data_IF_626925331124
#
_entry.id   IF_626925331124
#
_cell.length_a   1.000
_cell.length_b   1.000
_cell.length_c   1.000
_cell.angle_alpha   90.00
_cell.angle_beta   90.00
_cell.angle_gamma   90.00
#
_symmetry.space_group_name_H-M   'P 1'
#
loop_
_entity.id
_entity.type
_entity.pdbx_description
1 polymer ?
#
# COMPACT_ATOMS: atom_id res chain seq x y z
N UNK A 1 -20.36 39.79 26.04
CA UNK A 1 -20.34 41.39 26.88
C UNK A 1 -19.20 41.57 26.02
N UNK A 2 -18.80 42.10 25.49
CA UNK A 2 -18.95 42.96 24.65
C UNK A 2 -18.27 43.34 23.17
N UNK A 3 -18.37 42.78 21.99
CA UNK A 3 -18.88 43.19 20.71
C UNK A 3 -18.12 44.77 20.81
N UNK A 4 -17.52 45.35 19.36
CA UNK A 4 -17.50 46.15 18.70
C UNK A 4 -16.76 45.57 17.35
N UNK A 5 -17.20 45.65 16.09
CA UNK A 5 -17.01 45.61 14.89
C UNK A 5 -16.03 46.79 14.23
N UNK A 6 -15.27 46.89 13.32
CA UNK A 6 -15.18 47.55 12.38
C UNK A 6 -14.38 46.77 10.99
N UNK A 7 -14.90 47.18 9.67
CA UNK A 7 -13.92 46.83 8.66
C UNK A 7 -13.55 47.92 7.75
N UNK A 8 -12.50 47.85 6.98
CA UNK A 8 -12.28 48.68 6.11
C UNK A 8 -11.04 48.06 5.11
N UNK A 9 -11.33 48.38 4.04
CA UNK A 9 -10.58 47.74 2.66
C UNK A 9 -10.62 49.06 1.96
N UNK A 10 -9.29 49.69 1.23
CA UNK A 10 -8.70 50.03 0.08
C UNK A 10 -7.63 50.24 -0.61
N UNK A 11 -8.27 50.01 -2.09
CA UNK A 11 -6.26 50.13 -3.01
C UNK A 11 -5.04 50.93 -3.22
N UNK A 12 -3.99 50.54 -3.49
CA UNK A 12 -3.00 51.44 -4.09
C UNK A 12 -3.06 51.83 -5.07
N UNK A 13 -3.02 53.10 -5.88
CA UNK A 13 -2.90 53.72 -7.19
C UNK A 13 -1.28 54.28 -6.87
N UNK A 14 -0.41 54.10 -8.16
CA UNK A 14 1.01 54.59 -8.22
C UNK A 14 1.12 56.21 -8.99
N UNK A 15 2.16 56.89 -8.75
CA UNK A 15 2.12 58.11 -9.52
C UNK A 15 3.64 58.24 -9.53
N UNK A 16 4.10 58.57 -10.99
CA UNK A 16 5.72 58.89 -10.81
C UNK A 16 6.03 59.81 -11.72
N UNK A 17 6.38 61.03 -11.73
CA UNK A 17 6.48 62.09 -12.70
C UNK A 17 7.39 62.02 -13.87
N UNK A 18 6.87 62.81 -15.01
CA UNK A 18 7.59 63.18 -16.35
C UNK A 18 8.04 64.70 -16.27
N UNK A 19 9.04 64.96 -16.58
CA UNK A 19 9.58 66.69 -17.09
C UNK A 19 9.83 66.10 -18.72
N UNK A 20 9.88 67.58 -19.29
CA UNK A 20 9.49 68.17 -20.85
C UNK A 20 10.55 67.81 -21.61
N UNK A 21 10.94 67.58 -22.73
CA UNK A 21 11.38 67.76 -24.18
C UNK A 21 10.27 68.50 -25.26
N UNK A 22 10.91 69.75 -26.26
CA UNK A 22 10.05 69.97 -26.96
C UNK A 22 10.72 69.68 -28.83
N UNK A 23 9.91 69.55 -29.39
CA UNK A 23 9.70 69.31 -30.92
C UNK A 23 11.58 68.79 -31.41
N UNK A 24 11.27 68.28 -32.43
CA UNK A 24 10.86 68.56 -34.22
C UNK A 24 11.28 67.52 -34.91
N UNK A 25 10.30 67.03 -36.26
CA UNK A 25 10.70 66.41 -37.34
C UNK A 25 10.51 64.81 -37.52
N UNK A 26 9.78 64.55 -38.25
CA UNK A 26 9.10 63.95 -39.50
C UNK A 26 10.49 63.02 -40.19
N UNK A 27 9.53 61.29 -40.04
CA UNK A 27 9.97 60.58 -41.02
C UNK A 27 9.33 59.41 -41.27
N UNK A 28 8.31 59.55 -42.63
CA UNK A 28 7.60 58.85 -42.85
C UNK A 28 7.18 56.91 -42.69
N UNK A 29 6.33 57.04 -42.20
CA UNK A 29 6.23 55.43 -42.23
C UNK A 29 5.36 55.18 -43.82
N UNK A 30 5.63 54.36 -43.97
CA UNK A 30 4.80 53.27 -45.41
C UNK A 30 4.20 52.52 -44.78
N UNK A 31 2.64 52.42 -45.17
CA UNK A 31 1.75 51.16 -45.18
C UNK A 31 2.03 49.83 -45.49
N UNK A 32 2.28 48.86 -44.88
CA UNK A 32 2.40 47.25 -44.86
C UNK A 32 1.13 46.96 -45.56
N UNK A 33 1.04 46.95 -46.83
CA UNK A 33 -0.01 46.45 -47.46
C UNK A 33 0.13 45.29 -47.19
N UNK A 34 -0.76 44.48 -45.70
CA UNK A 34 -0.66 42.44 -46.23
C UNK A 34 -1.88 42.44 -47.04
N UNK A 35 -1.46 41.88 -48.43
CA UNK A 35 -2.27 41.84 -49.46
C UNK A 35 -3.24 40.52 -49.19
N UNK A 36 -4.62 40.65 -49.40
CA UNK A 36 -5.85 39.83 -49.02
C UNK A 36 -5.55 38.30 -48.89
N UNK A 37 -4.19 37.85 -49.85
CA UNK A 37 -3.86 36.67 -50.36
C UNK A 37 -3.04 36.19 -48.81
N UNK A 38 -2.29 37.25 -48.08
CA UNK A 38 -1.59 36.70 -47.26
C UNK A 38 -2.32 36.51 -46.18
N UNK A 39 -3.37 36.85 -45.67
CA UNK A 39 -4.22 36.85 -44.64
C UNK A 39 -5.04 35.62 -45.16
N UNK A 40 -5.31 35.28 -46.20
CA UNK A 40 -5.89 34.14 -46.48
C UNK A 40 -5.47 32.83 -46.07
N UNK A 41 -4.52 33.40 -46.72
CA UNK A 41 -2.79 31.97 -46.05
C UNK A 41 -2.92 31.50 -44.62
N UNK A 42 -2.54 32.33 -43.99
CA UNK A 42 -2.27 32.61 -42.76
C UNK A 42 -3.93 31.94 -41.93
N UNK A 43 -5.25 32.48 -42.62
CA UNK A 43 -6.16 32.04 -42.09
C UNK A 43 -6.53 29.64 -42.30
N UNK A 44 -6.19 29.99 -43.68
CA UNK A 44 -6.10 28.40 -44.21
C UNK A 44 -5.31 27.36 -42.89
N UNK A 45 -3.77 27.98 -43.10
CA UNK A 45 -2.89 27.26 -42.10
C UNK A 45 -3.21 27.10 -40.42
N UNK A 46 -4.14 27.97 -39.91
CA UNK A 46 -4.61 28.30 -38.76
C UNK A 46 -5.77 27.24 -38.48
N UNK A 47 -6.54 27.34 -39.60
CA UNK A 47 -7.87 26.15 -39.77
C UNK A 47 -6.96 24.69 -40.07
N UNK A 48 -6.40 24.44 -40.41
CA UNK A 48 -5.52 23.21 -40.57
C UNK A 48 -4.64 22.88 -39.40
N UNK A 49 -4.23 23.67 -38.87
CA UNK A 49 -3.55 23.57 -37.25
C UNK A 49 -4.70 22.83 -36.55
N UNK A 50 -5.51 23.37 -36.16
CA UNK A 50 -6.50 23.82 -35.40
C UNK A 50 -7.25 22.17 -36.06
N UNK A 51 -7.63 22.11 -37.04
CA UNK A 51 -8.29 20.59 -37.25
C UNK A 51 -7.68 19.90 -37.22
N UNK A 52 -6.08 19.72 -37.50
CA UNK A 52 -5.03 18.74 -36.92
C UNK A 52 -4.75 18.41 -35.53
N UNK A 53 -4.99 19.46 -34.66
CA UNK A 53 -5.06 19.63 -33.31
C UNK A 53 -6.43 18.82 -32.74
N UNK A 54 -7.79 19.11 -33.34
CA UNK A 54 -9.04 18.77 -33.18
C UNK A 54 -9.17 17.09 -33.56
N UNK A 55 -8.12 16.46 -34.81
CA UNK A 55 -7.79 14.91 -35.10
C UNK A 55 -6.97 14.44 -34.33
N UNK A 56 -6.08 14.74 -33.62
CA UNK A 56 -5.15 14.42 -32.90
C UNK A 56 -5.35 14.54 -31.73
N UNK A 57 -6.31 15.14 -30.45
CA UNK A 57 -7.17 15.58 -29.81
C UNK A 57 -8.24 14.09 -29.44
N UNK A 58 -9.03 13.69 -30.45
CA UNK A 58 -9.58 12.95 -31.30
C UNK A 58 -9.39 11.64 -31.03
N UNK A 59 -8.15 11.69 -31.41
CA UNK A 59 -7.44 10.42 -31.65
C UNK A 59 -6.96 9.74 -30.50
N UNK A 60 -6.48 10.63 -29.57
CA UNK A 60 -6.18 10.49 -28.34
C UNK A 60 -7.11 10.04 -27.24
N UNK A 61 -8.17 10.78 -27.53
CA UNK A 61 -8.95 10.77 -26.20
C UNK A 61 -9.86 9.41 -27.00
N UNK A 62 -9.67 8.85 -28.10
CA UNK A 62 -10.22 7.35 -28.42
C UNK A 62 -9.30 6.11 -28.12
N UNK A 63 -8.13 6.45 -27.22
CA UNK A 63 -7.21 5.02 -27.54
C UNK A 63 -7.61 4.91 -25.51
N UNK A 64 -8.60 5.79 -24.93
CA UNK A 64 -8.35 5.30 -22.93
C UNK A 64 -9.88 5.13 -22.87
N UNK A 65 -10.92 5.47 -23.60
CA UNK A 65 -12.16 5.67 -23.81
C UNK A 65 -12.87 4.35 -23.87
N UNK A 66 -12.05 3.41 -23.73
CA UNK A 66 -12.50 1.40 -23.63
C UNK A 66 -12.05 0.41 -22.67
N UNK A 67 -11.59 0.66 -21.78
CA UNK A 67 -11.11 0.42 -20.02
C UNK A 67 -12.60 -0.13 -19.18
N UNK A 68 -12.20 -1.77 -19.71
CA UNK A 68 -13.72 -2.10 -18.63
C UNK A 68 -13.05 -2.89 -17.34
N UNK A 69 -13.21 -2.38 -16.36
CA UNK A 69 -13.28 -3.16 -15.13
C UNK A 69 -13.47 -4.63 -15.46
N UNK A 70 -12.43 -5.60 -14.83
CA UNK A 70 -12.68 -7.48 -14.76
C UNK A 70 -12.77 -7.96 -13.88
N UNK A 71 -11.45 -7.37 -12.97
CA UNK A 71 -11.35 -8.02 -11.37
C UNK A 71 -10.58 -6.92 -10.86
N UNK A 72 -10.95 -7.07 -9.08
CA UNK A 72 -10.19 -6.34 -8.40
C UNK A 72 -9.58 -7.28 -7.14
N UNK A 73 -8.34 -7.42 -6.63
CA UNK A 73 -7.70 -8.11 -5.46
C UNK A 73 -7.10 -6.96 -5.02
N UNK A 74 -7.39 -7.05 -3.29
CA UNK A 74 -7.00 -6.74 -2.49
C UNK A 74 -6.16 -7.51 -1.20
N UNK A 75 -5.21 -6.36 -1.46
CA UNK A 75 -4.19 -6.64 0.04
C UNK A 75 -4.12 -6.05 1.23
N UNK A 76 -4.51 -6.12 2.18
CA UNK A 76 -4.64 -5.37 3.08
C UNK A 76 -4.20 -6.12 4.50
N UNK A 77 -3.11 -4.79 5.38
CA UNK A 77 -2.89 -5.24 6.77
C UNK A 77 -3.92 -4.83 7.21
N UNK A 78 -3.95 -5.93 8.43
CA UNK A 78 -4.83 -5.77 9.79
C UNK A 78 -4.99 -4.23 10.56
N UNK A 79 -5.96 -4.04 10.65
CA UNK A 79 -6.09 -2.56 11.72
C UNK A 79 -5.42 -2.32 12.94
N UNK A 80 -5.14 -1.20 13.46
CA UNK A 80 -4.45 -0.55 14.91
C UNK A 80 -4.95 -1.81 16.27
N UNK A 81 -3.77 -2.15 16.62
CA UNK A 81 -3.64 -3.11 17.23
C UNK A 81 -2.74 -3.07 18.83
N UNK A 82 -3.09 -3.39 19.73
CA UNK A 82 -2.26 -3.47 21.21
C UNK A 82 -0.92 -4.47 20.94
N UNK A 83 0.23 -3.72 21.39
CA UNK A 83 1.55 -4.78 21.55
C UNK A 83 1.17 -6.44 21.94
N UNK A 84 2.18 -7.25 21.53
CA UNK A 84 2.13 -8.69 21.65
C UNK A 84 2.93 -8.67 23.02
N UNK A 85 3.15 -9.78 23.69
CA UNK A 85 3.89 -9.45 24.60
C UNK A 85 4.97 -9.73 24.60
N UNK A 86 6.01 -10.05 23.69
CA UNK A 86 7.16 -10.09 23.16
C UNK A 86 7.56 -8.66 22.93
N UNK A 87 6.31 -8.35 22.36
CA UNK A 87 6.58 -6.44 22.11
C UNK A 87 6.97 -5.36 23.27
N UNK A 88 6.04 -5.73 24.47
CA UNK A 88 5.78 -5.10 26.12
C UNK A 88 7.06 -5.57 26.38
N UNK A 89 7.69 -6.97 26.79
CA UNK A 89 9.07 -7.29 27.17
C UNK A 89 10.35 -6.30 26.76
N UNK A 90 10.09 -5.99 25.74
CA UNK A 90 11.20 -5.61 24.84
C UNK A 90 11.68 -3.91 25.77
N UNK A 91 10.61 -3.22 26.45
CA UNK A 91 10.47 -2.21 27.25
C UNK A 91 10.41 -2.51 28.50
N UNK A 92 10.20 -3.37 28.97
CA UNK A 92 10.31 -4.22 30.16
C UNK A 92 9.08 -3.55 31.09
N UNK A 93 8.22 -3.67 30.10
CA UNK A 93 6.69 -3.38 30.50
C UNK A 93 5.41 -4.45 30.82
N UNK A 94 5.41 -4.31 32.22
CA UNK A 94 4.95 -5.75 33.15
C UNK A 94 3.18 -5.42 32.89
N UNK A 95 3.16 -4.38 33.03
CA UNK A 95 1.31 -3.69 33.63
C UNK A 95 0.60 -4.37 32.36
N UNK A 96 0.22 -5.21 32.18
CA UNK A 96 -0.83 -6.05 31.43
C UNK A 96 -2.31 -5.73 31.52
N UNK A 97 -2.62 -4.68 32.84
CA UNK A 97 -3.85 -4.25 32.82
C UNK A 97 -3.96 -2.67 31.76
N UNK A 98 -2.83 -2.41 31.41
CA UNK A 98 -2.71 -0.81 30.50
C UNK A 98 -3.24 -1.21 29.30
N UNK A 99 -3.15 -2.68 28.52
CA UNK A 99 -3.72 -2.74 27.46
C UNK A 99 -5.36 -3.19 26.99
N UNK A 100 -5.82 -3.64 28.40
CA UNK A 100 -7.17 -3.57 28.54
C UNK A 100 -8.23 -2.79 28.15
N UNK A 101 -9.53 -3.21 27.38
CA UNK A 101 -10.16 -4.71 27.16
C UNK A 101 -9.73 -5.67 26.52
N UNK A 102 -8.90 -4.95 25.61
CA UNK A 102 -8.58 -5.73 24.48
C UNK A 102 -7.47 -6.98 24.57
N UNK A 103 -6.65 -6.51 25.56
CA UNK A 103 -5.61 -7.28 26.10
C UNK A 103 -4.55 -7.64 24.91
N UNK A 104 -3.36 -8.23 24.86
CA UNK A 104 -2.15 -8.14 24.16
C UNK A 104 -2.44 -8.34 22.32
N UNK A 105 -2.14 -8.37 21.97
CA UNK A 105 -2.26 -8.48 20.09
C UNK A 105 -3.17 -8.38 19.79
N UNK A 106 -4.74 -7.78 20.19
CA UNK A 106 -5.25 -7.81 19.94
C UNK A 106 -5.88 -6.50 19.25
N UNK A 107 -6.90 -6.72 18.10
CA UNK A 107 -7.39 -5.46 17.34
C UNK A 107 -8.30 -4.73 18.43
N UNK A 108 -8.06 -3.33 18.29
CA UNK A 108 -8.31 -1.72 19.04
C UNK A 108 -9.93 -1.90 18.01
N UNK A 109 -10.44 -0.48 18.93
CA UNK A 109 -12.03 -0.13 18.29
C UNK A 109 -11.06 0.60 17.23
N UNK A 110 -10.11 1.42 17.55
CA UNK A 110 -9.80 1.99 16.22
C UNK A 110 -8.91 0.78 15.12
N UNK A 111 -8.60 0.31 15.42
CA UNK A 111 -7.98 -0.66 14.23
C UNK A 111 -9.85 -1.31 13.45
N UNK A 112 -10.38 -1.62 14.06
CA UNK A 112 -11.97 -1.81 13.52
C UNK A 112 -12.51 -0.71 12.64
N UNK A 113 -11.99 0.31 13.34
CA UNK A 113 -12.86 1.74 12.23
C UNK A 113 -12.14 1.76 10.76
N UNK A 114 -10.63 1.89 11.01
CA UNK A 114 -10.16 1.53 10.24
C UNK A 114 -10.41 0.73 8.90
N UNK A 115 -10.13 -0.77 9.57
CA UNK A 115 -10.84 -2.24 8.11
C UNK A 115 -12.00 -1.93 7.49
N UNK A 116 -13.32 -1.33 8.49
CA UNK A 116 -14.59 -0.74 8.20
C UNK A 116 -14.70 0.00 7.38
N UNK A 117 -13.46 1.11 7.53
CA UNK A 117 -13.20 2.26 6.19
C UNK A 117 -12.97 1.70 5.06
N UNK A 118 -12.38 0.89 4.89
CA UNK A 118 -11.17 0.27 3.85
C UNK A 118 -12.57 -0.67 2.79
N UNK A 119 -13.37 -1.38 3.79
CA UNK A 119 -14.22 -1.63 3.19
C UNK A 119 -15.56 -0.98 2.19
N UNK A 120 -15.85 0.64 3.21
CA UNK A 120 -16.84 1.79 2.70
C UNK A 120 -15.88 1.99 1.57
N UNK A 121 -14.88 2.24 1.40
CA UNK A 121 -14.07 3.00 0.38
C UNK A 121 -14.30 2.35 -0.69
N UNK A 122 -13.64 0.77 -0.80
CA UNK A 122 -13.34 -0.16 -1.66
C UNK A 122 -15.18 -0.24 -2.08
N UNK A 123 -16.63 -0.69 -1.51
CA UNK A 123 -17.86 -0.48 -1.88
C UNK A 123 -18.05 0.84 -2.61
N UNK A 124 -17.85 2.07 -2.22
CA UNK A 124 -18.28 3.76 -3.13
C UNK A 124 -17.40 3.42 -3.96
N UNK A 125 -16.24 2.93 -4.05
CA UNK A 125 -15.47 2.77 -5.56
C UNK A 125 -15.81 2.16 -6.92
N UNK A 126 -15.98 1.16 -6.31
CA UNK A 126 -16.70 -0.38 -7.26
C UNK A 126 -18.50 -0.61 -7.04
N UNK A 127 -19.00 0.11 -7.33
CA UNK A 127 -20.35 0.01 -6.36
C UNK A 127 -21.22 -0.39 -7.81
N UNK A 128 -21.12 -0.01 -8.80
CA UNK A 128 -21.50 0.07 -10.39
C UNK A 128 -20.84 -1.68 -10.73
N UNK A 129 -19.59 -1.94 -10.41
CA UNK A 129 -18.72 -2.97 -10.83
C UNK A 129 -18.81 -3.99 -10.02
N UNK A 130 -19.40 -3.79 -9.11
CA UNK A 130 -19.62 -5.08 -7.79
C UNK A 130 -20.94 -5.49 -7.49
N UNK A 131 -21.84 -4.61 -7.91
CA UNK A 131 -23.41 -4.61 -7.93
C UNK A 131 -23.81 -5.51 -6.64
N UNK A 132 -24.86 -6.23 -6.58
CA UNK A 132 -25.66 -6.37 -5.64
C UNK A 132 -24.82 -8.09 -5.17
N UNK A 133 -24.56 -8.05 -3.48
CA UNK A 133 -23.76 -9.05 -3.10
C UNK A 133 -23.81 -10.73 -3.80
N UNK A 134 -22.73 -11.37 -4.71
CA UNK A 134 -23.10 -12.83 -4.55
C UNK A 134 -22.08 -13.15 -4.12
N UNK A 135 -22.31 -14.41 -3.75
CA UNK A 135 -21.37 -15.53 -2.81
C UNK A 135 -20.37 -16.24 -3.54
N UNK A 136 -20.94 -16.01 -5.21
CA UNK A 136 -20.25 -16.89 -5.92
C UNK A 136 -18.78 -15.78 -6.80
N UNK A 137 -19.47 -14.40 -6.50
CA UNK A 137 -18.40 -13.45 -7.60
C UNK A 137 -17.29 -12.60 -6.20
N UNK A 138 -17.29 -13.11 -5.51
CA UNK A 138 -15.89 -13.03 -4.09
C UNK A 138 -15.39 -14.07 -3.54
N UNK A 139 -14.56 -13.71 -3.04
CA UNK A 139 -13.09 -14.36 -2.23
C UNK A 139 -12.51 -13.76 -1.34
N UNK A 140 -12.46 -14.36 0.18
CA UNK A 140 -11.96 -14.00 1.08
C UNK A 140 -10.67 -14.69 1.67
N UNK A 141 -9.67 -14.09 2.02
CA UNK A 141 -8.49 -15.02 2.80
C UNK A 141 -8.42 -13.98 4.03
N UNK A 142 -7.58 -15.06 4.87
CA UNK A 142 -7.07 -14.61 6.17
C UNK A 142 -6.00 -15.36 6.97
N UNK A 143 -5.01 -14.77 7.60
CA UNK A 143 -4.16 -15.54 8.20
C UNK A 143 -5.18 -16.07 9.65
N UNK A 144 -4.29 -17.17 10.45
CA UNK A 144 -4.88 -17.48 11.59
C UNK A 144 -5.04 -16.12 12.91
N UNK A 145 -4.59 -14.86 13.00
CA UNK A 145 -4.19 -14.08 13.64
C UNK A 145 -5.72 -13.39 14.30
N UNK A 146 -6.37 -13.74 15.42
CA UNK A 146 -7.47 -13.06 15.60
C UNK A 146 -7.78 -11.48 15.12
N UNK A 147 -6.85 -10.69 15.13
CA UNK A 147 -6.80 -9.29 14.78
C UNK A 147 -6.81 -9.61 12.71
N UNK A 148 -6.47 -9.58 12.61
CA UNK A 148 -6.54 -10.37 10.88
C UNK A 148 -7.81 -10.71 10.25
N UNK A 149 -8.68 -11.76 11.24
CA UNK A 149 -10.35 -12.45 11.16
C UNK A 149 -10.99 -10.91 11.57
N UNK A 150 -10.53 -10.50 12.49
CA UNK A 150 -11.69 -9.56 12.97
C UNK A 150 -11.33 -8.39 12.08
N UNK A 151 -9.94 -8.00 11.25
CA UNK A 151 -10.00 -6.76 10.34
C UNK A 151 -10.83 -7.33 8.81
N UNK A 152 -10.89 -8.45 8.69
CA UNK A 152 -11.51 -8.89 7.37
C UNK A 152 -13.02 -8.97 7.75
N UNK A 153 -13.44 -9.38 8.65
CA UNK A 153 -15.21 -9.06 9.01
C UNK A 153 -15.68 -7.74 9.12
N UNK A 154 -14.89 -7.03 9.67
CA UNK A 154 -14.67 -5.17 9.94
C UNK A 154 -14.92 -4.89 8.11
N UNK A 155 -13.71 -4.81 7.46
CA UNK A 155 -13.98 -4.94 5.65
C UNK A 155 -14.76 -5.38 4.64
N UNK A 156 -15.55 -6.90 5.07
CA UNK A 156 -16.26 -7.21 4.80
C UNK A 156 -17.75 -6.45 5.05
N UNK A 157 -17.98 -6.07 6.37
CA UNK A 157 -19.13 -5.69 6.86
C UNK A 157 -19.30 -4.02 6.44
N UNK A 158 -18.12 -3.64 5.51
CA UNK A 158 -18.11 -2.08 5.18
C UNK A 158 -18.39 -2.27 3.34
N UNK A 159 -17.67 -3.26 3.18
CA UNK A 159 -17.62 -3.91 1.28
C UNK A 159 -19.69 -4.51 1.06
N UNK A 160 -19.93 -5.05 1.45
CA UNK A 160 -21.38 -6.05 1.46
C UNK A 160 -22.34 -5.24 2.61
N UNK A 161 -22.73 -3.98 2.60
CA UNK A 161 -23.88 -3.91 3.67
C UNK A 161 -24.98 -4.39 3.06
N UNK A 162 -26.12 -5.26 4.32
CA UNK A 162 -27.31 -5.56 3.83
C UNK A 162 -28.15 -4.49 3.14
N UNK A 163 -28.64 -4.94 2.03
CA UNK A 163 -30.11 -3.99 1.21
C UNK A 163 -31.39 -4.79 2.34
N UNK A 164 -32.40 -3.80 2.44
CA UNK A 164 -33.21 -3.80 2.95
C UNK A 164 -33.83 -5.28 3.28
N UNK A 165 -33.83 -5.97 1.83
CA UNK A 165 -34.47 -7.25 1.04
C UNK A 165 -33.47 -8.15 1.28
N UNK A 166 -32.51 -8.13 1.67
CA UNK A 166 -31.48 -8.97 1.79
C UNK A 166 -30.93 -9.33 3.62
N UNK A 167 -31.81 -8.18 4.21
CA UNK A 167 -31.41 -7.81 6.01
C UNK A 167 -32.35 -8.95 6.48
N UNK A 168 -31.20 -10.04 7.27
CA UNK A 168 -31.89 -10.90 8.25
C UNK A 168 -32.38 -10.54 9.57
N UNK A 169 -32.14 -9.31 10.13
CA UNK A 169 -32.55 -8.30 11.05
C UNK A 169 -32.93 -6.90 10.93
N UNK A 170 -33.80 -6.76 11.13
CA UNK A 170 -34.43 -4.53 11.07
C UNK A 170 -33.66 -3.62 11.96
N UNK A 171 -33.00 -4.19 12.88
CA UNK A 171 -32.38 -3.25 13.83
C UNK A 171 -30.41 -3.57 13.84
N UNK A 172 -29.57 -4.61 12.50
CA UNK A 172 -28.64 -4.80 12.77
C UNK A 172 -28.56 -5.30 11.12
N UNK A 173 -27.56 -3.47 10.92
CA UNK A 173 -27.14 -3.55 9.31
C UNK A 173 -25.92 -4.29 9.13
N UNK A 174 -25.87 -5.74 9.17
CA UNK A 174 -24.65 -6.65 9.64
C UNK A 174 -25.33 -7.64 8.76
N UNK A 175 -23.94 -8.80 7.89
CA UNK A 175 -24.32 -10.25 7.03
C UNK A 175 -23.41 -10.52 7.55
N UNK A 176 -23.70 -11.90 7.86
CA UNK A 176 -22.25 -12.81 7.84
C UNK A 176 -21.96 -13.38 6.27
N UNK A 177 -20.79 -13.17 6.69
CA UNK A 177 -19.79 -13.56 5.14
C UNK A 177 -18.89 -14.87 5.11
N UNK A 178 -18.62 -15.84 4.32
CA UNK A 178 -17.95 -16.71 4.36
C UNK A 178 -16.35 -16.15 4.17
N UNK A 179 -15.28 -16.69 5.02
CA UNK A 179 -14.02 -16.51 4.27
C UNK A 179 -13.04 -17.80 4.80
N UNK A 180 -12.53 -17.98 3.83
CA UNK A 180 -10.93 -18.41 3.86
C UNK A 180 -10.16 -18.31 5.64
N UNK A 181 -9.64 -19.09 6.59
CA UNK A 181 -8.55 -18.55 7.58
C UNK A 181 -7.51 -20.07 7.39
N UNK A 182 -6.50 -19.61 7.06
CA UNK A 182 -5.14 -20.54 7.46
C UNK A 182 -4.96 -20.91 8.22
N UNK A 183 -4.45 -21.89 9.13
CA UNK A 183 -3.77 -22.06 10.01
C UNK A 183 -2.29 -21.47 9.36
N UNK A 184 -1.68 -20.79 10.78
CA UNK A 184 -0.47 -20.33 10.46
C UNK A 184 0.51 -21.07 10.19
N UNK A 185 0.65 -22.33 10.71
CA UNK A 185 1.56 -23.02 10.13
C UNK A 185 1.57 -24.21 8.96
N UNK A 186 0.80 -23.98 8.42
CA UNK A 186 0.43 -23.98 6.65
C UNK A 186 -0.14 -23.20 6.08
N UNK A 187 0.26 -21.99 6.84
CA UNK A 187 -0.07 -20.45 5.32
C UNK A 187 1.03 -20.43 4.61
N UNK A 188 1.39 -21.28 4.15
CA UNK A 188 2.75 -20.68 3.14
C UNK A 188 2.35 -19.48 1.86
N UNK A 189 0.84 -18.75 2.14
CA UNK A 189 0.38 -17.65 1.30
C UNK A 189 0.97 -16.38 1.98
N UNK A 190 0.09 -16.53 3.11
CA UNK A 190 0.22 -15.16 3.90
C UNK A 190 0.98 -14.84 5.20
N UNK A 191 1.71 -16.33 5.15
CA UNK A 191 2.75 -16.18 6.34
C UNK A 191 4.02 -16.82 5.65
N UNK A 192 4.71 -16.92 4.62
CA UNK A 192 6.00 -17.63 3.78
C UNK A 192 7.33 -17.36 5.08
N UNK A 193 7.29 -16.03 5.41
CA UNK A 193 8.05 -15.29 6.10
C UNK A 193 8.78 -16.02 7.64
N UNK A 194 7.84 -16.60 7.95
CA UNK A 194 8.04 -17.04 9.29
C UNK A 194 8.12 -18.85 9.93
N UNK A 195 8.36 -19.71 8.98
CA UNK A 195 8.74 -20.78 8.40
C UNK A 195 10.61 -20.57 8.99
N UNK A 196 11.28 -21.61 9.77
CA UNK A 196 12.52 -22.23 10.12
C UNK A 196 13.17 -21.74 8.63
N UNK A 197 12.79 -22.26 7.54
CA UNK A 197 13.35 -22.63 6.42
C UNK A 197 14.00 -21.07 5.81
N UNK A 198 12.65 -20.57 5.80
CA UNK A 198 12.61 -18.98 4.74
C UNK A 198 13.65 -18.01 5.83
N UNK A 199 13.71 -18.25 7.22
CA UNK A 199 14.15 -17.19 8.04
C UNK A 199 16.15 -18.06 8.30
N UNK A 200 16.11 -19.21 8.67
CA UNK A 200 17.56 -20.04 8.53
C UNK A 200 18.22 -18.76 7.07
N UNK A 201 17.36 -19.30 5.91
CA UNK A 201 18.07 -18.75 4.58
C UNK A 201 18.20 -16.79 4.33
N UNK A 202 17.48 -16.32 5.05
CA UNK A 202 17.40 -14.98 5.61
C UNK A 202 18.84 -14.94 6.09
N UNK A 203 19.16 -15.57 7.11
CA UNK A 203 20.25 -14.71 8.05
C UNK A 203 21.34 -15.80 7.40
N UNK A 204 21.73 -16.67 6.99
CA UNK A 204 22.64 -17.56 6.25
C UNK A 204 22.92 -16.39 4.71
N UNK A 205 21.75 -15.98 4.19
CA UNK A 205 22.18 -15.03 3.24
C UNK A 205 22.94 -13.70 3.34
N UNK A 206 22.38 -13.54 4.25
CA UNK A 206 22.45 -11.72 4.81
C UNK A 206 24.21 -12.06 5.84
N UNK A 207 24.72 -13.18 6.36
CA UNK A 207 26.02 -13.29 6.74
C UNK A 207 26.88 -13.28 5.83
N UNK A 208 26.48 -13.85 4.40
CA UNK A 208 26.91 -14.28 3.47
C UNK A 208 27.12 -12.62 2.34
N UNK A 209 26.52 -11.85 2.51
CA UNK A 209 26.31 -10.60 1.68
C UNK A 209 27.32 -9.78 2.78
N UNK A 210 28.26 -9.30 1.86
CA UNK A 210 29.33 -7.96 2.01
C UNK A 210 28.64 -6.35 1.96
N UNK A 211 27.87 -6.45 1.06
CA UNK A 211 27.17 -5.30 0.85
C UNK A 211 25.93 -4.90 2.05
N UNK A 212 25.32 -6.22 2.80
CA UNK A 212 24.45 -6.08 3.63
C UNK A 212 25.36 -5.89 4.54
N UNK A 213 26.19 -6.53 5.12
CA UNK A 213 27.11 -6.79 5.91
C UNK A 213 27.92 -5.33 6.45
N UNK A 214 28.30 -4.57 5.59
CA UNK A 214 28.95 -2.93 5.32
C UNK A 214 27.80 -2.36 5.76
N UNK A 215 26.36 -2.31 5.38
CA UNK A 215 25.31 -1.67 5.67
C UNK A 215 25.01 -1.29 7.19
N UNK A 216 24.96 -3.18 7.78
CA UNK A 216 24.42 -3.39 8.93
C UNK A 216 26.00 -3.12 9.80
N UNK A 217 27.23 -2.80 9.76
CA UNK A 217 28.32 -2.79 10.78
C UNK A 217 28.31 -1.12 11.13
N UNK A 218 27.66 -0.15 10.10
CA UNK A 218 27.14 0.96 10.96
C UNK A 218 26.49 1.39 12.17
N UNK A 219 25.97 -0.13 12.72
CA UNK A 219 24.66 0.14 13.66
C UNK A 219 25.58 -0.91 14.64
N UNK A 220 26.58 -1.58 14.40
CA UNK A 220 27.01 -2.27 15.64
C UNK A 220 26.88 -1.75 16.73
N UNK A 221 27.75 -0.92 17.27
CA UNK A 221 27.57 0.23 18.37
C UNK A 221 26.13 -0.09 19.38
N UNK A 222 25.33 0.65 18.48
CA UNK A 222 23.71 0.95 18.69
C UNK A 222 23.31 -0.56 18.86
N UNK A 223 23.48 -1.79 18.21
CA UNK A 223 22.83 -3.24 18.72
C UNK A 223 23.44 -3.72 19.90
N UNK A 224 24.53 -3.66 19.69
CA UNK A 224 25.12 -3.72 21.40
C UNK A 224 24.97 -3.35 22.65
N UNK A 225 24.60 -1.86 22.44
CA UNK A 225 24.10 -1.17 23.64
C UNK A 225 22.61 -1.55 23.89
N UNK A 226 21.90 -1.55 22.77
CA UNK A 226 20.35 -2.35 22.76
C UNK A 226 20.88 -3.90 23.38
N UNK A 227 21.51 -4.79 22.67
CA UNK A 227 22.01 -5.66 23.92
C UNK A 227 21.73 -5.58 25.20
N UNK A 228 22.89 -4.97 25.62
CA UNK A 228 23.33 -4.34 27.13
C UNK A 228 21.96 -3.78 27.78
N UNK A 229 21.16 -2.90 27.49
CA UNK A 229 19.94 -2.57 27.58
C UNK A 229 19.07 -3.56 28.17
N UNK A 230 18.51 -4.47 26.97
CA UNK A 230 17.45 -4.72 26.94
C UNK A 230 17.67 -6.52 27.19
N UNK A 231 18.60 -6.75 27.12
CA UNK A 231 18.74 -8.26 27.64
C UNK A 231 18.40 -9.07 26.31
N UNK A 232 18.23 -8.71 25.10
CA UNK A 232 17.64 -9.30 23.90
C UNK A 232 18.88 -9.35 23.60
N UNK A 233 19.10 -10.83 22.09
CA UNK A 233 20.18 -10.67 21.25
C UNK A 233 19.66 -10.41 19.96
N UNK A 234 20.05 -8.72 20.22
CA UNK A 234 19.63 -7.74 18.55
C UNK A 234 20.35 -7.92 17.54
N UNK A 235 21.84 -8.39 17.83
CA UNK A 235 23.18 -8.41 17.09
C UNK A 235 22.83 -9.92 16.26
N UNK A 236 22.46 -11.28 16.78
CA UNK A 236 21.81 -12.40 16.55
C UNK A 236 20.62 -12.60 16.01
N UNK A 237 19.59 -11.63 16.16
CA UNK A 237 18.38 -11.77 15.46
C UNK A 237 17.91 -10.27 15.39
N UNK A 238 18.78 -9.19 14.41
CA UNK A 238 18.27 -8.03 14.36
C UNK A 238 16.81 -7.85 13.92
N UNK A 239 16.02 -8.76 13.03
CA UNK A 239 15.12 -8.85 11.86
C UNK A 239 14.05 -8.46 13.20
N UNK A 240 14.16 -9.39 14.23
CA UNK A 240 12.27 -9.46 15.25
C UNK A 240 12.61 -8.78 16.15
N UNK A 241 14.11 -8.48 16.48
CA UNK A 241 14.38 -7.58 18.47
C UNK A 241 14.28 -5.97 17.52
N UNK A 242 14.61 -5.35 16.27
CA UNK A 242 14.23 -4.18 16.03
C UNK A 242 12.55 -4.26 16.05
N UNK A 243 12.31 -4.81 15.02
CA UNK A 243 10.97 -4.69 15.02
C UNK A 243 9.65 -4.81 16.14
N UNK A 244 10.25 -5.58 17.13
CA UNK A 244 9.86 -5.71 18.07
C UNK A 244 9.46 -4.45 19.28
N UNK A 245 11.11 -4.16 19.56
CA UNK A 245 11.27 -2.54 19.78
C UNK A 245 10.70 -1.44 19.47
N UNK A 246 10.92 -1.38 18.01
CA UNK A 246 10.74 -0.64 17.53
C UNK A 246 8.59 -0.28 17.05
N UNK A 247 8.25 -1.40 17.37
CA UNK A 247 6.54 -1.50 17.71
C UNK A 247 6.03 -0.83 18.86
N UNK A 248 7.17 -1.43 19.99
CA UNK A 248 6.48 -1.15 21.32
C UNK A 248 6.64 -0.25 21.64
N UNK A 249 7.66 0.66 21.78
CA UNK A 249 7.66 2.32 21.22
C UNK A 249 6.30 3.08 20.72
N UNK A 250 6.52 2.81 19.53
CA UNK A 250 5.41 3.12 18.65
C UNK A 250 4.06 2.96 19.19
N UNK A 251 3.47 2.08 19.97
CA UNK A 251 2.19 1.51 20.52
C UNK A 251 2.29 2.72 22.00
N UNK A 252 3.26 2.70 22.18
CA UNK A 252 3.31 3.14 23.65
C UNK A 252 3.45 4.60 23.58
N UNK A 253 3.74 4.91 22.82
CA UNK A 253 3.80 6.80 22.13
C UNK A 253 2.09 6.66 21.67
N UNK A 254 1.47 5.75 21.07
CA UNK A 254 0.01 5.93 20.55
C UNK A 254 -1.05 5.89 21.48
N UNK A 255 -0.41 5.17 22.85
CA UNK A 255 -1.34 5.15 23.82
C UNK A 255 -0.98 5.71 25.03
N UNK A 256 -0.15 6.40 25.36
CA UNK A 256 0.36 7.65 25.83
C UNK A 256 0.79 6.75 27.40
N UNK A 257 1.58 5.44 26.99
CA UNK A 257 2.34 4.79 28.03
C UNK A 257 3.53 5.25 28.64
N UNK A 258 3.95 4.65 29.61
CA UNK A 258 5.58 5.08 29.65
C UNK A 258 6.44 4.10 28.89
N UNK A 259 7.48 4.72 28.61
CA UNK A 259 8.28 4.22 27.93
C UNK A 259 10.05 4.52 29.35
N UNK A 260 10.81 2.98 28.38
CA UNK A 260 12.26 2.60 29.35
C UNK A 260 13.12 3.99 29.36
N UNK A 261 13.93 3.88 30.76
CA UNK A 261 14.40 4.59 31.04
C UNK A 261 15.78 5.26 30.33
N UNK A 262 16.07 3.51 29.05
CA UNK A 262 17.06 3.77 28.06
C UNK A 262 16.82 4.45 27.13
N UNK A 263 15.30 4.68 26.86
CA UNK A 263 14.71 5.34 25.77
C UNK A 263 14.93 7.01 25.94
N UNK A 264 16.00 7.82 25.75
CA UNK A 264 16.26 8.96 25.70
C UNK A 264 15.73 9.96 25.08
N UNK A 265 15.70 9.66 24.12
CA UNK A 265 15.44 10.45 23.03
C UNK A 265 15.14 9.66 21.20
N UNK A 266 14.55 10.59 20.46
CA UNK A 266 13.46 9.73 19.48
C UNK A 266 14.71 9.35 18.43
N UNK A 267 16.23 9.87 18.86
CA UNK A 267 17.18 9.16 17.95
C UNK A 267 17.58 8.04 17.40
N UNK A 268 16.60 7.01 19.06
CA UNK A 268 16.99 5.65 19.56
C UNK A 268 15.64 5.54 18.79
N UNK A 269 14.70 5.74 18.15
CA UNK A 269 13.61 5.57 17.14
C UNK A 269 13.78 5.52 16.02
N UNK A 270 14.69 6.64 15.68
CA UNK A 270 14.84 6.66 14.26
C UNK A 270 16.36 5.70 13.75
N UNK A 271 16.88 5.24 15.27
CA UNK A 271 17.90 4.30 14.39
C UNK A 271 17.55 2.84 14.48
N UNK A 272 16.11 2.90 15.22
CA UNK A 272 15.63 1.62 15.03
C UNK A 272 14.92 1.05 13.59
N UNK A 273 14.16 2.65 13.14
CA UNK A 273 13.43 2.52 12.18
C UNK A 273 14.84 2.53 10.47
N UNK A 274 15.72 3.13 10.80
CA UNK A 274 16.46 2.69 9.56
C UNK A 274 17.27 0.85 9.71
N UNK A 275 17.29 0.90 10.84
CA UNK A 275 17.90 -1.02 11.19
C UNK A 275 16.81 -1.78 10.58
N UNK A 276 15.24 -1.50 11.01
CA UNK A 276 14.61 -2.10 10.30
C UNK A 276 14.22 -2.38 9.21
N UNK A 277 14.01 -0.78 8.58
CA UNK A 277 14.06 -0.91 7.18
C UNK A 277 15.38 -2.24 6.03
N UNK A 278 16.12 -1.51 6.60
CA UNK A 278 17.84 -2.71 6.21
C UNK A 278 16.71 -3.82 6.55
N UNK A 279 16.36 -4.31 7.82
CA UNK A 279 16.09 -5.79 7.75
C UNK A 279 15.40 -6.10 6.90
N UNK A 280 14.28 -4.95 7.15
CA UNK A 280 13.09 -6.04 5.60
C UNK A 280 13.55 -5.95 4.58
N UNK A 281 14.51 -4.83 4.12
CA UNK A 281 14.50 -5.28 2.67
C UNK A 281 15.66 -6.20 2.57
N UNK A 282 16.37 -7.24 3.18
CA UNK A 282 17.21 -8.19 3.28
C UNK A 282 15.54 -8.84 3.10
N UNK A 283 14.95 -9.24 3.22
CA UNK A 283 13.80 -10.39 3.10
C UNK A 283 13.43 -10.34 1.47
N UNK A 284 13.94 -9.32 0.96
CA UNK A 284 13.56 -9.15 -0.62
C UNK A 284 15.43 -9.23 -1.43
N UNK A 285 16.56 -9.36 -0.15
CA UNK A 285 17.72 -8.75 -1.02
C UNK A 285 17.90 -9.89 -2.52
N UNK A 286 18.11 -10.95 -2.31
CA UNK A 286 17.84 -11.78 -3.21
C UNK A 286 16.93 -12.16 -4.09
N UNK A 287 16.79 -12.58 -5.49
CA UNK A 287 15.79 -13.41 -6.09
C UNK A 287 15.40 -14.68 -5.46
N UNK A 288 15.65 -15.24 -4.97
CA UNK A 288 15.24 -16.19 -4.35
C UNK A 288 14.29 -15.98 -3.23
N UNK A 289 14.99 -14.99 -2.72
CA UNK A 289 14.20 -14.41 -0.60
C UNK A 289 13.37 -13.71 -1.49
N UNK A 290 12.96 -12.50 -2.77
CA UNK A 290 11.75 -12.33 -3.06
C UNK A 290 10.78 -12.99 -3.26
N UNK A 291 11.08 -14.51 -4.52
CA UNK A 291 10.27 -15.07 -4.59
C UNK A 291 9.73 -16.37 -3.51
N UNK A 292 10.22 -16.56 -2.54
CA UNK A 292 9.75 -16.63 -0.88
C UNK A 292 8.89 -15.83 -0.07
N UNK A 293 8.99 -14.67 -0.37
CA UNK A 293 8.49 -13.87 0.15
C UNK A 293 6.81 -12.97 -0.37
N UNK A 294 7.18 -11.98 -0.69
CA UNK A 294 6.37 -11.29 -1.65
C UNK A 294 5.86 -11.53 -3.23
N UNK A 295 6.96 -12.78 -3.56
CA UNK A 295 6.54 -13.72 -4.57
C UNK A 295 5.46 -14.51 -4.79
N UNK A 296 5.41 -14.89 -3.66
CA UNK A 296 3.70 -16.28 -3.38
C UNK A 296 2.33 -15.30 -3.59
N UNK A 297 2.29 -13.94 -3.12
CA UNK A 297 1.29 -13.09 -3.37
C UNK A 297 1.67 -12.79 -4.83
N UNK A 298 2.15 -12.37 -5.23
CA UNK A 298 2.94 -11.84 -7.17
C UNK A 298 2.16 -12.63 -8.00
N UNK A 299 2.65 -14.19 -7.24
CA UNK A 299 2.06 -15.45 -7.86
C UNK A 299 0.37 -15.67 -8.02
N UNK A 300 0.29 -15.39 -6.83
CA UNK A 300 -1.76 -15.75 -6.55
C UNK A 300 -2.16 -14.60 -6.96
N UNK A 301 -1.68 -13.32 -7.31
CA UNK A 301 -2.46 -12.84 -8.03
C UNK A 301 -2.78 -13.22 -9.68
N UNK A 302 -1.54 -13.20 -9.70
CA UNK A 302 -1.53 -13.68 -11.75
C UNK A 302 -2.76 -14.91 -11.68
N UNK A 303 -2.30 -16.03 -10.91
CA UNK A 303 -3.17 -17.21 -10.92
C UNK A 303 -4.70 -16.97 -10.55
N UNK A 304 -4.94 -15.94 -10.30
CA UNK A 304 -6.14 -15.65 -9.90
C UNK A 304 -6.98 -15.07 -11.22
N UNK A 305 -5.78 -14.18 -12.32
CA UNK A 305 -6.46 -13.36 -13.37
C UNK A 305 -6.45 -14.91 -13.99
N UNK A 306 -5.84 -16.11 -14.18
CA UNK A 306 -5.67 -16.51 -15.30
C UNK A 306 -6.95 -17.45 -15.01
N UNK A 307 -7.14 -17.99 -13.63
CA UNK A 307 -8.59 -19.07 -13.36
C UNK A 307 -9.53 -17.94 -13.64
N UNK A 308 -9.67 -16.72 -13.30
CA UNK A 308 -10.93 -16.35 -13.84
C UNK A 308 -10.98 -16.06 -15.15
N UNK A 309 -10.24 -15.94 -15.78
CA UNK A 309 -10.09 -16.19 -17.79
C UNK A 309 -11.01 -17.41 -17.89
N UNK A 310 -11.06 -18.39 -17.14
CA UNK A 310 -11.19 -19.71 -17.79
C UNK A 310 -12.60 -20.00 -16.98
N UNK A 311 -12.85 -19.33 -15.74
CA UNK A 311 -14.00 -19.52 -14.97
C UNK A 311 -15.68 -19.26 -15.86
N UNK A 312 -16.37 -20.19 -15.72
CA UNK A 312 -17.81 -20.11 -16.19
C UNK A 312 -18.36 -19.46 -15.33
N UNK A 313 -18.09 -18.84 -13.89
CA UNK A 313 -18.11 -17.61 -13.48
C UNK A 313 -17.06 -16.92 -12.46
N UNK A 314 -16.89 -16.00 -13.50
CA UNK A 314 -15.20 -14.79 -12.64
C UNK A 314 -15.57 -14.64 -11.41
N UNK A 315 -14.28 -14.60 -10.73
CA UNK A 315 -15.12 -13.52 -9.11
C UNK A 315 -14.95 -11.86 -9.86
N UNK A 316 -15.58 -11.30 -9.08
CA UNK A 316 -15.13 -9.70 -9.34
C UNK A 316 -13.86 -9.33 -8.00
N UNK A 317 -14.21 -9.81 -6.79
CA UNK A 317 -12.67 -9.45 -5.95
C UNK A 317 -12.65 -10.80 -4.98
N UNK A 318 -11.18 -10.45 -5.16
CA UNK A 318 -10.38 -10.90 -4.22
C UNK A 318 -9.47 -10.32 -3.24
N UNK A 319 -9.73 -10.53 -1.76
CA UNK A 319 -9.69 -9.83 -0.35
C UNK A 319 -8.52 -11.08 0.42
N UNK A 320 -7.17 -10.26 0.69
CA UNK A 320 -6.16 -10.95 1.68
C UNK A 320 -6.16 -10.14 2.63
N UNK A 321 -6.53 -10.68 3.82
CA UNK A 321 -5.91 -10.01 5.38
C UNK A 321 -4.74 -10.51 5.96
N UNK A 322 -3.96 -9.60 6.07
CA UNK A 322 -2.49 -10.21 6.37
C UNK A 322 -1.78 -9.04 7.42
N UNK A 323 -0.47 -9.40 6.84
CA UNK A 323 0.37 -8.17 8.04
C UNK A 323 1.16 -7.52 7.42
N UNK A 324 1.71 -6.40 7.90
CA UNK A 324 2.52 -5.32 7.38
C UNK A 324 3.70 -5.59 6.31
N UNK A 325 4.39 -6.29 6.86
CA UNK A 325 5.21 -7.54 6.00
C UNK A 325 5.23 -8.27 4.62
N UNK A 326 3.77 -8.43 4.45
CA UNK A 326 2.83 -8.84 3.84
C UNK A 326 3.08 -8.06 2.62
N UNK A 327 2.93 -6.47 2.47
CA UNK A 327 2.53 -5.65 1.91
C UNK A 327 4.10 -5.14 1.61
N UNK A 328 4.56 -4.93 2.71
CA UNK A 328 6.45 -4.77 2.47
C UNK A 328 6.54 -5.51 1.13
N UNK A 329 6.66 -7.23 1.11
CA UNK A 329 7.33 -8.16 0.94
C UNK A 329 6.74 -8.05 -0.97
N UNK A 330 5.28 -7.66 -1.09
CA UNK A 330 4.61 -7.90 -1.78
C UNK A 330 4.75 -6.72 -2.85
N UNK A 331 5.47 -5.53 -2.21
CA UNK A 331 5.78 -3.70 -2.84
C UNK A 331 7.20 -4.74 -3.54
N UNK A 332 8.13 -4.85 -2.55
CA UNK A 332 9.84 -4.98 -3.26
C UNK A 332 9.78 -6.53 -4.53
N UNK A 333 8.78 -7.37 -4.17
CA UNK A 333 8.83 -8.40 -5.38
C UNK A 333 7.81 -7.29 -6.74
N UNK A 334 7.56 -6.44 -6.74
CA UNK A 334 6.43 -6.13 -7.97
C UNK A 334 7.83 -4.53 -8.49
N UNK A 335 8.85 -4.61 -7.25
CA UNK A 335 9.74 -3.20 -7.80
C UNK A 335 9.49 -1.90 -7.84
N UNK A 336 8.76 -1.75 -6.55
CA UNK A 336 8.10 -0.36 -6.21
C UNK A 336 8.18 0.03 -4.61
N UNK A 337 8.48 0.65 -4.47
CA UNK A 337 7.84 0.86 -2.76
C UNK A 337 6.71 1.58 -2.51
N UNK A 338 5.76 1.06 -2.17
CA UNK A 338 4.74 1.73 -1.84
C UNK A 338 4.28 2.49 -0.40
N UNK A 339 4.96 1.94 0.91
CA UNK A 339 5.23 2.79 1.90
C UNK A 339 6.39 2.32 2.47
N UNK A 340 7.13 3.55 3.53
CA UNK A 340 7.83 3.59 4.12
C UNK A 340 7.61 1.97 5.13
N UNK A 341 7.08 2.38 5.78
CA UNK A 341 6.30 1.03 6.63
C UNK A 341 5.23 0.98 6.59
N UNK A 342 4.27 -0.34 5.80
CA UNK A 342 2.69 0.00 6.14
C UNK A 342 1.87 0.33 7.15
N UNK A 343 1.00 1.10 6.99
CA UNK A 343 0.41 1.70 8.27
C UNK A 343 -0.34 0.53 8.65
N UNK A 344 -1.14 1.26 9.82
CA UNK A 344 -2.65 -0.46 10.29
C UNK A 344 -3.60 0.14 9.08
N UNK A 345 -4.33 -1.03 8.58
CA UNK A 345 -5.01 -1.48 7.88
C UNK A 345 -4.91 -0.72 6.32
N UNK A 346 -3.78 -0.47 6.09
CA UNK A 346 -3.10 0.14 4.49
C UNK A 346 -3.53 -1.03 3.48
N UNK A 347 -3.69 -0.66 2.63
CA UNK A 347 -4.18 -1.60 1.23
C UNK A 347 -3.03 -1.24 -0.03
N UNK A 348 -3.00 -2.94 -0.79
CA UNK A 348 -2.29 -2.42 -2.09
C UNK A 348 -3.65 -3.49 -2.86
N UNK A 349 -4.20 -2.69 -3.79
CA UNK A 349 -5.41 -3.07 -5.02
C UNK A 349 -4.80 -3.07 -6.21
N UNK A 350 -4.66 -4.40 -6.42
CA UNK A 350 -4.86 -4.46 -8.10
C UNK A 350 -6.40 -4.72 -8.87
N UNK A 351 -6.39 -3.95 -9.57
CA UNK A 351 -7.59 -3.66 -10.64
C UNK A 351 -6.79 -3.89 -12.22
N UNK A 352 -7.95 -5.36 -12.76
CA UNK A 352 -7.25 -5.81 -14.22
C UNK A 352 -8.40 -5.22 -14.84
N UNK A 353 -8.17 -4.33 -16.32
CA UNK A 353 -8.74 -3.84 -16.90
C UNK A 353 -9.57 -5.12 -18.77
N UNK A 354 -9.76 -4.68 -19.20
CA UNK A 354 -9.80 -5.13 -20.69
C UNK A 354 -10.22 -3.89 -21.49
N UNK A 355 -10.10 -4.22 -22.90
CA UNK A 355 -10.25 -2.68 -23.98
C UNK A 355 -11.10 -3.96 -24.64
N UNK A 356 -11.77 -3.09 -25.89
CA UNK A 356 -12.71 -4.11 -27.00
C UNK A 356 -11.76 -5.34 -27.59
N UNK A 357 -10.44 -5.12 -28.00
CA UNK A 357 -9.40 -6.00 -28.51
C UNK A 357 -9.03 -6.97 -27.69
N UNK A 358 -9.91 -7.15 -26.05
CA UNK A 358 -9.92 -7.63 -25.27
C UNK A 358 -8.49 -8.05 -24.74
N UNK A 359 -7.29 -6.87 -24.80
CA UNK A 359 -5.97 -6.84 -24.66
C UNK A 359 -6.25 -6.92 -22.94
N UNK A 360 -5.49 -7.04 -22.14
CA UNK A 360 -5.42 -7.07 -20.79
C UNK A 360 -4.26 -6.52 -19.72
N UNK A 361 -4.89 -5.05 -18.88
CA UNK A 361 -4.23 -4.19 -18.37
C UNK A 361 -4.17 -4.55 -16.57
N UNK A 362 -3.16 -3.79 -16.24
CA UNK A 362 -3.38 -4.10 -14.87
C UNK A 362 -2.89 -2.54 -14.20
N UNK A 363 -3.99 -2.33 -12.96
CA UNK A 363 -3.40 -0.83 -12.12
C UNK A 363 -3.12 -1.04 -10.25
N UNK A 364 -2.51 -0.66 -10.23
CA UNK A 364 -1.80 -0.47 -9.13
C UNK A 364 -2.27 0.36 -8.39
N UNK A 365 -3.21 0.19 -6.95
CA UNK A 365 -3.35 1.32 -5.65
C UNK A 365 -2.51 1.28 -4.85
N UNK A 366 -2.60 2.00 -4.09
CA UNK A 366 -2.45 1.67 -2.52
C UNK A 366 -3.19 3.16 -1.90
N UNK A 367 -3.84 2.29 -1.05
CA UNK A 367 -4.14 3.10 0.46
C UNK A 367 -3.32 3.35 1.55
N UNK A 368 -3.63 4.66 2.27
CA UNK A 368 -2.46 4.72 3.46
C UNK A 368 -3.30 4.37 5.28
N UNK A 369 -4.78 4.21 4.75
CA UNK A 369 -5.42 3.53 6.16
C UNK A 369 -6.24 4.70 6.71
N UNK A 370 -6.07 5.74 6.17
CA UNK A 370 -6.44 7.49 6.81
C UNK A 370 -7.25 8.00 5.71
N UNK A 371 -6.08 8.12 4.73
CA UNK A 371 -7.11 9.37 3.10
C UNK A 371 -8.67 8.87 2.99
N UNK A 372 -9.12 9.49 1.90
CA UNK A 372 -10.46 9.26 1.55
C UNK A 372 -10.24 8.49 -0.02
N UNK A 373 -8.61 8.85 -0.52
CA UNK A 373 -8.55 8.42 -2.16
C UNK A 373 -8.04 7.21 -1.99
N UNK A 374 -7.85 6.40 -2.89
CA UNK A 374 -6.58 5.22 -3.16
C UNK A 374 -5.55 6.31 -3.89
N UNK A 375 -4.28 6.17 -4.08
CA UNK A 375 -3.16 6.51 -4.45
C UNK A 375 -2.78 5.61 -5.45
N UNK A 376 -2.11 5.87 -7.07
CA UNK A 376 -2.06 5.54 -8.23
C UNK A 376 -0.39 4.92 -8.07
N UNK A 377 -0.14 3.64 -7.90
CA UNK A 377 1.24 3.11 -7.55
C UNK A 377 1.97 3.00 -9.35
N UNK A 378 3.13 3.60 -9.11
CA UNK A 378 3.19 3.51 -11.25
C UNK A 378 3.79 1.83 -10.95
N UNK A 379 4.17 0.88 -12.11
CA UNK A 379 4.62 -0.31 -12.17
C UNK A 379 5.85 -0.04 -13.06
N UNK A 380 6.62 -0.12 -12.82
CA UNK A 380 8.06 -0.09 -13.85
C UNK A 380 7.69 0.86 -14.29
N UNK A 381 8.25 0.87 -15.88
CA UNK A 381 8.06 1.74 -16.43
C UNK A 381 6.61 2.12 -17.42
N UNK A 382 5.65 1.39 -17.13
CA UNK A 382 4.11 1.42 -17.14
C UNK A 382 3.91 3.01 -17.22
N UNK A 383 2.65 3.23 -17.65
CA UNK A 383 1.68 4.20 -17.39
C UNK A 383 0.83 4.14 -16.54
N UNK A 384 -0.27 4.85 -15.92
CA UNK A 384 -1.66 4.35 -14.92
C UNK A 384 -1.54 2.67 -15.31
N UNK A 385 -2.08 2.63 -16.52
CA UNK A 385 -2.94 1.07 -16.90
C UNK A 385 -1.41 -0.01 -17.31
N UNK A 386 -0.34 -0.84 -17.03
CA UNK A 386 -0.04 -1.21 -17.61
C UNK A 386 -0.19 -2.70 -18.21
N UNK A 387 0.24 -3.04 -19.48
CA UNK A 387 -0.15 -4.40 -20.31
C UNK A 387 0.09 -5.46 -19.59
N UNK A 388 -0.83 -6.57 -19.43
CA UNK A 388 -0.70 -7.67 -18.49
C UNK A 388 0.88 -8.16 -18.83
N UNK A 389 0.81 -8.51 -20.39
CA UNK A 389 2.27 -8.88 -21.23
C UNK A 389 3.68 -8.32 -20.09
N UNK A 390 3.37 -7.45 -20.73
CA UNK A 390 4.61 -6.15 -19.72
C UNK A 390 5.01 -6.33 -18.15
N UNK A 391 3.27 -6.69 -17.66
CA UNK A 391 3.36 -6.70 -15.89
C UNK A 391 4.18 -8.08 -16.15
N UNK A 392 3.81 -8.78 -16.15
CA UNK A 392 4.38 -10.46 -16.04
C UNK A 392 6.47 -10.34 -16.49
N UNK A 393 6.65 -9.59 -17.78
CA UNK A 393 8.25 -9.26 -17.65
C UNK A 393 8.54 -9.04 -16.44
N UNK A 394 7.99 -7.74 -15.99
CA UNK A 394 8.35 -6.87 -15.07
C UNK A 394 8.91 -7.35 -13.69
N UNK A 395 7.48 -8.37 -13.46
CA UNK A 395 7.57 -9.84 -12.32
C UNK A 395 8.23 -11.11 -12.40
N UNK A 396 9.00 -10.95 -13.45
CA UNK A 396 9.01 -12.61 -13.58
C UNK A 396 10.47 -13.29 -13.16
N UNK A 397 11.32 -12.35 -12.77
CA UNK A 397 12.47 -12.94 -12.03
C UNK A 397 11.79 -13.35 -9.73
N UNK A 398 10.74 -12.31 -9.86
CA UNK A 398 10.58 -12.32 -8.20
C UNK A 398 8.88 -12.99 -8.37
N UNK A 399 8.12 -13.62 -8.76
CA UNK A 399 7.12 -14.50 -8.98
C UNK A 399 7.68 -16.26 -8.64
N UNK A 400 6.77 -16.79 -7.22
CA UNK A 400 7.19 -17.58 -6.76
C UNK A 400 7.18 -19.16 -7.94
N UNK A 401 7.93 -20.38 -8.13
CA UNK A 401 8.11 -21.18 -8.98
C UNK A 401 7.75 -22.66 -7.64
N UNK A 402 7.06 -23.59 -8.53
CA UNK A 402 6.08 -24.83 -8.00
C UNK A 402 7.28 -25.54 -6.40
N UNK A 403 9.00 -25.21 -6.90
CA UNK A 403 9.58 -25.60 -5.99
C UNK A 403 9.77 -24.76 -5.16
N UNK A 404 9.76 -23.62 -5.11
CA UNK A 404 9.64 -22.88 -4.20
C UNK A 404 8.69 -22.84 -2.85
N UNK A 405 7.75 -23.35 -3.63
CA UNK A 405 6.46 -23.54 -3.09
C UNK A 405 6.47 -24.98 -2.38
N UNK A 406 7.04 -25.71 -2.92
CA UNK A 406 7.51 -27.31 -2.35
C UNK A 406 9.00 -26.72 -0.97
N UNK A 407 9.74 -25.82 -1.13
CA UNK A 407 10.30 -25.55 -0.24
C UNK A 407 9.87 -25.13 0.99
N UNK A 408 8.98 -24.64 1.13
CA UNK A 408 8.24 -23.82 1.92
C UNK A 408 7.58 -24.99 2.67
N UNK A 409 6.61 -25.77 1.91
CA UNK A 409 5.73 -26.96 2.46
C UNK A 409 6.22 -28.14 3.39
N UNK A 410 7.66 -28.69 3.10
CA UNK A 410 8.33 -29.57 3.52
C UNK A 410 7.84 -29.73 5.34
N UNK A 411 7.41 -30.57 6.10
CA UNK A 411 6.76 -30.70 7.17
C UNK A 411 8.14 -30.31 8.18
N UNK A 412 8.75 -30.12 8.52
CA UNK A 412 10.23 -29.25 9.14
C UNK A 412 10.05 -27.85 9.41
N UNK A 413 9.31 -27.14 8.70
CA UNK A 413 8.97 -25.98 8.75
C UNK A 413 8.26 -25.27 9.80
N UNK A 414 8.35 -26.07 10.84
CA UNK A 414 7.72 -25.57 12.20
C UNK A 414 7.92 -24.15 12.19
N UNK A 415 6.78 -22.89 12.19
CA UNK A 415 6.84 -21.99 12.76
C UNK A 415 7.56 -21.56 13.98
N UNK A 416 8.59 -21.03 14.33
CA UNK A 416 9.25 -20.42 15.61
C UNK A 416 7.67 -19.62 15.98
N UNK A 417 7.21 -19.80 16.98
CA UNK A 417 5.62 -19.49 17.93
C UNK A 417 5.64 -18.24 17.29
N UNK A 418 5.20 -17.79 16.20
CA UNK A 418 4.04 -16.37 15.99
C UNK A 418 2.72 -16.60 16.90
N UNK A 419 2.59 -18.19 17.32
CA UNK A 419 1.67 -18.36 18.30
C UNK A 419 2.56 -18.18 19.90
N UNK A 420 2.50 -16.73 20.12
CA UNK A 420 2.17 -16.30 21.82
C UNK A 420 0.51 -15.41 21.33
N UNK A 421 -0.08 -16.07 21.47
CA UNK A 421 -1.42 -15.68 21.58
C UNK A 421 -1.84 -14.96 23.24
#
# INVERSE_FOLDING_TARGET
MIDVSLHLSTEITIGIHCPAIVANESIASAPIIQSQSFIKMQQIILLRCITFCFLSFHLCSATICDLKLDLIQVLFRHGARRPSLNEALHLNFTDSAAYKPEGYYQLTKEGKRQAYKLGTLLRKRYDEFLGEYDPRKYQAMTTGASRTVMSLQMALAGLFPPSPKDSWNDKIHWRPLPFQRNSAASDIILVPFAGKKYINLYYETMANSSEFQSKLAKYTEFLERMENKTEFPFRKRYLHHVAWTYNAIKYHKEMNLPLPKWYTDDSIYATLDEILILAWNGMSWTPKLKRLSGGILVRRFIENINENREAALPKKIYLYCAHDVNLYGFSKAQYFDAFHLPPSSSALIMEKYKDSDKSEYVRMLAWDGLSENFMTIRIGNCNEFCPFDEYLKIVQLSISLDEDLAYLNNVHNNSQDFSIE
#
